data_IF_959230945274
#
_entry.id   IF_959230945274
#
_cell.length_a   1.000
_cell.length_b   1.000
_cell.length_c   1.000
_cell.angle_alpha   90.00
_cell.angle_beta   90.00
_cell.angle_gamma   90.00
#
_symmetry.space_group_name_H-M   'P 1'
#
loop_
_entity.id
_entity.type
_entity.pdbx_description
1 polymer ?
#
# COMPACT_ATOMS: atom_id res chain seq x y z
N UNK A 1 3.10 -5.37 -2.45
CA UNK A 1 3.66 -4.00 -2.15
C UNK A 1 3.83 -3.87 -0.90
N UNK A 2 4.10 -3.33 -0.01
CA UNK A 2 3.97 -3.37 1.17
C UNK A 2 4.23 -1.51 1.48
N UNK A 3 3.55 -1.23 2.78
CA UNK A 3 3.11 0.15 2.61
C UNK A 3 3.66 0.63 4.16
N UNK A 4 3.87 1.64 4.18
CA UNK A 4 4.03 1.91 5.82
C UNK A 4 3.87 3.10 6.23
N UNK A 5 2.71 3.15 6.86
CA UNK A 5 1.93 4.38 6.97
C UNK A 5 1.12 4.44 8.53
N UNK A 6 1.18 6.18 9.28
CA UNK A 6 0.41 6.20 10.06
C UNK A 6 -0.51 5.51 10.74
N UNK A 7 -0.75 4.52 12.12
CA UNK A 7 -1.81 3.90 12.43
C UNK A 7 -2.83 4.77 12.77
N UNK A 8 -4.01 5.04 12.04
CA UNK A 8 -4.85 5.75 11.94
C UNK A 8 -6.46 5.32 11.73
N UNK A 9 -7.60 5.90 12.29
CA UNK A 9 -8.65 5.98 11.27
C UNK A 9 -8.75 5.97 9.95
N UNK A 10 -9.29 5.01 9.77
CA UNK A 10 -9.47 5.30 8.18
C UNK A 10 -8.11 4.99 7.19
N UNK A 11 -7.02 4.53 7.79
CA UNK A 11 -5.82 5.01 7.05
C UNK A 11 -6.16 3.62 6.07
N UNK A 12 -6.50 2.15 6.57
CA UNK A 12 -6.55 1.04 5.06
C UNK A 12 -7.33 1.88 4.59
N UNK A 13 -8.34 2.21 4.58
CA UNK A 13 -9.49 2.71 3.87
C UNK A 13 -9.17 3.64 2.60
N UNK A 14 -8.46 4.68 3.10
CA UNK A 14 -7.36 5.79 2.34
C UNK A 14 -6.85 5.15 1.26
N UNK A 15 -5.59 4.36 1.72
CA UNK A 15 -4.58 3.64 1.19
C UNK A 15 -5.73 2.17 -0.01
N UNK A 16 -6.50 1.70 0.56
CA UNK A 16 -7.64 0.89 -0.59
C UNK A 16 -8.16 2.00 -1.65
N UNK A 17 -8.80 2.74 -1.25
CA UNK A 17 -9.02 3.90 -1.92
C UNK A 17 -8.45 4.60 -3.09
N UNK A 18 -6.95 4.85 -2.94
CA UNK A 18 -5.91 5.49 -4.08
C UNK A 18 -5.60 3.83 -4.62
N UNK A 19 -5.64 2.75 -4.05
CA UNK A 19 -5.32 1.78 -5.44
C UNK A 19 -6.37 1.54 -6.09
N UNK A 20 -7.59 1.70 -5.58
CA UNK A 20 -8.44 1.63 -6.86
C UNK A 20 -8.97 2.49 -7.51
N UNK A 21 -8.40 3.80 -7.11
CA UNK A 21 -8.37 5.12 -8.33
C UNK A 21 -7.77 5.03 -9.17
N UNK A 22 -6.29 3.93 -8.95
CA UNK A 22 -5.42 3.74 -9.93
C UNK A 22 -5.63 2.42 -10.77
N UNK A 23 -6.65 2.41 -10.32
CA UNK A 23 -7.38 0.86 -11.24
C UNK A 23 -6.23 -0.64 -11.06
N UNK A 24 -5.59 -0.37 -9.88
CA UNK A 24 -5.02 -1.34 -9.32
C UNK A 24 -5.97 -2.30 -8.40
N UNK A 25 -6.09 -3.67 -8.43
CA UNK A 25 -6.91 -4.67 -8.12
C UNK A 25 -6.00 -5.22 -6.98
N UNK A 26 -6.45 -5.07 -5.92
CA UNK A 26 -6.51 -5.50 -4.51
C UNK A 26 -6.86 -6.92 -4.36
N UNK A 27 -6.08 -8.21 -4.70
CA UNK A 27 -6.09 -9.56 -4.62
C UNK A 27 -6.15 -9.65 -3.00
N UNK A 28 -5.17 -9.35 -2.38
CA UNK A 28 -5.18 -9.55 -0.99
C UNK A 28 -4.74 -8.19 0.15
N UNK A 29 -4.97 -8.68 1.22
CA UNK A 29 -4.33 -7.37 2.42
C UNK A 29 -3.78 -8.14 3.47
N UNK A 30 -2.51 -8.25 3.60
CA UNK A 30 -2.35 -8.86 4.97
C UNK A 30 -1.75 -7.40 5.85
N UNK A 31 -1.27 -7.32 7.02
CA UNK A 31 -1.10 -6.49 7.64
C UNK A 31 -0.65 -6.98 9.34
N UNK A 32 0.37 -6.24 9.02
CA UNK A 32 1.41 -6.20 10.65
C UNK A 32 1.16 -5.51 11.45
N UNK A 33 1.28 -6.27 12.77
CA UNK A 33 0.44 -5.46 13.89
C UNK A 33 1.75 -5.54 14.66
N UNK A 34 2.81 -5.83 14.62
CA UNK A 34 3.72 -5.42 15.52
C UNK A 34 4.42 -4.67 15.77
N UNK A 35 4.37 -3.63 14.34
CA UNK A 35 5.08 -2.61 13.78
C UNK A 35 5.00 -1.64 15.13
N UNK A 36 5.61 -0.17 15.50
CA UNK A 36 5.82 0.74 16.33
C UNK A 36 4.42 1.29 16.40
N UNK A 37 4.34 1.75 17.67
CA UNK A 37 2.98 2.02 18.24
C UNK A 37 2.26 2.89 17.44
N UNK A 38 3.14 3.64 16.41
CA UNK A 38 2.31 4.86 15.81
C UNK A 38 2.50 4.76 14.03
N UNK A 39 2.66 3.57 13.69
CA UNK A 39 3.08 3.32 12.14
C UNK A 39 2.33 1.74 12.24
N UNK A 40 2.16 1.33 11.09
CA UNK A 40 1.69 -0.17 10.70
C UNK A 40 1.82 -0.72 9.58
N UNK A 41 2.64 -1.64 8.89
CA UNK A 41 3.05 -1.73 7.61
C UNK A 41 1.94 -2.93 7.31
N UNK A 42 1.43 -2.66 6.08
CA UNK A 42 0.47 -3.49 5.13
C UNK A 42 1.15 -4.19 4.10
N UNK A 43 0.67 -4.88 3.54
CA UNK A 43 0.94 -5.78 2.70
C UNK A 43 -0.19 -6.39 1.67
N UNK A 44 -0.17 -5.34 0.71
CA UNK A 44 -1.19 -5.58 -0.50
C UNK A 44 -0.36 -6.41 -1.61
N UNK A 45 -1.26 -7.56 -2.25
CA UNK A 45 -1.20 -8.33 -3.35
C UNK A 45 -2.07 -7.51 -4.07
N UNK A 46 -1.71 -7.30 -4.91
CA UNK A 46 -2.37 -6.27 -6.52
C UNK A 46 -1.84 -6.60 -7.77
N UNK A 47 -3.16 -6.28 -8.67
CA UNK A 47 -3.13 -6.70 -9.93
C UNK A 47 -2.86 -5.90 -10.64
N UNK A 48 -2.30 -5.70 -11.57
CA UNK A 48 -2.11 -4.34 -12.61
C UNK A 48 -1.35 -4.79 -13.81
N UNK A 49 -1.51 -4.06 -14.94
CA UNK A 49 -1.04 -4.15 -16.28
C UNK A 49 0.14 -4.62 -16.85
N UNK A 50 1.00 -3.27 -16.34
CA UNK A 50 2.85 -3.58 -16.45
C UNK A 50 3.35 -2.72 -15.05
N UNK A 51 4.45 -2.58 -15.29
CA UNK A 51 5.65 -2.16 -14.52
C UNK A 51 5.23 -0.80 -14.27
N UNK A 52 4.70 0.08 -15.29
CA UNK A 52 4.51 1.22 -15.41
C UNK A 52 3.27 1.50 -14.35
N UNK A 53 2.32 1.17 -14.29
CA UNK A 53 1.11 0.69 -13.66
C UNK A 53 1.53 0.84 -12.17
N UNK A 54 2.13 -0.11 -12.04
CA UNK A 54 2.65 -0.39 -10.80
C UNK A 54 3.26 0.62 -9.86
N UNK A 55 4.24 1.47 -10.81
CA UNK A 55 5.43 2.59 -10.40
C UNK A 55 3.99 4.01 -10.44
N UNK A 56 3.10 3.94 -11.21
CA UNK A 56 1.95 4.76 -11.19
C UNK A 56 1.20 4.88 -9.60
N UNK A 57 1.21 3.41 -9.45
CA UNK A 57 -0.18 3.43 -7.87
C UNK A 57 1.19 3.44 -6.99
N UNK A 58 2.19 3.23 -6.96
CA UNK A 58 3.20 3.56 -5.91
C UNK A 58 3.40 5.00 -5.52
N UNK A 59 3.58 5.27 -6.36
CA UNK A 59 3.82 7.16 -6.82
C UNK A 59 2.88 7.57 -5.94
N UNK A 60 1.31 7.32 -6.39
CA UNK A 60 -0.25 7.69 -5.95
C UNK A 60 -0.08 7.88 -4.45
N UNK A 61 0.56 6.26 -4.13
CA UNK A 61 0.47 6.52 -2.67
C UNK A 61 1.57 6.99 -1.30
N UNK A 62 2.38 7.32 -2.47
CA UNK A 62 3.66 8.31 -1.91
C UNK A 62 2.75 9.92 -1.63
N UNK A 63 2.15 10.09 -1.95
CA UNK A 63 1.81 11.01 -1.87
C UNK A 63 0.74 11.01 -1.15
N UNK A 64 0.03 10.35 -0.42
CA UNK A 64 -1.40 10.09 0.28
C UNK A 64 -0.86 10.66 1.77
N UNK A 65 -1.60 11.53 2.25
CA UNK A 65 -1.74 11.51 3.72
C UNK A 65 -1.33 10.41 4.53
N UNK A 66 -0.54 10.22 5.55
CA UNK A 66 -0.06 9.20 6.53
C UNK A 66 0.76 8.31 5.80
N UNK A 67 1.22 8.15 4.87
CA UNK A 67 1.58 7.28 4.30
C UNK A 67 3.68 7.70 4.22
N UNK A 68 4.00 6.74 4.99
CA UNK A 68 5.26 7.34 5.05
C UNK A 68 6.03 6.46 4.09
N UNK A 69 6.08 4.97 3.66
CA UNK A 69 6.98 4.58 2.63
C UNK A 69 5.80 3.70 2.06
N UNK A 70 5.94 3.66 0.40
CA UNK A 70 5.30 2.54 -0.36
C UNK A 70 6.48 1.91 -0.98
N UNK A 71 6.80 0.62 -1.46
CA UNK A 71 7.42 0.30 -1.93
C UNK A 71 7.10 -1.46 -2.34
N UNK A 72 7.60 -1.58 -3.49
CA UNK A 72 7.37 -2.84 -4.27
C UNK A 72 8.34 -3.80 -3.11
N UNK A 73 7.18 -5.22 -2.79
CA UNK A 73 7.95 -5.88 -1.92
C UNK A 73 8.48 -6.90 -2.93
N UNK A 74 9.98 -7.97 -2.70
CA UNK A 74 10.08 -8.55 -4.00
C UNK A 74 10.06 -10.14 -3.41
N UNK A 75 8.97 -10.80 -4.71
CA UNK A 75 8.62 -11.84 -4.00
C UNK A 75 9.94 -12.90 -3.20
N UNK A 76 9.21 -13.54 -2.33
CA UNK A 76 9.98 -14.98 -1.38
C UNK A 76 10.13 -15.88 -2.11
N UNK A 77 11.13 -16.81 -2.70
CA UNK A 77 11.27 -17.96 -2.90
C UNK A 77 11.56 -19.02 -2.11
#
# INVERSE_FOLDING_TARGET
>A
IVVTARNGKGTLARIAANLARSEADITHVDMDEQTAMDTIDLRFSIAVHDLQHLETALRNLRRTADVLRAVRAMPQQ
#
